data_IF_660801993300
#
_entry.id   IF_660801993300
#
_cell.length_a   1.000
_cell.length_b   1.000
_cell.length_c   1.000
_cell.angle_alpha   90.00
_cell.angle_beta   90.00
_cell.angle_gamma   90.00
#
_symmetry.space_group_name_H-M   'P 1'
#
loop_
_entity.id
_entity.type
_entity.pdbx_description
1 polymer ?
#
# COMPACT_ATOMS: atom_id res chain seq x y z
N UNK A 1 -8.32 26.86 -19.01
CA UNK A 1 -8.75 26.89 -17.61
C UNK A 1 -8.01 26.35 -16.31
N UNK A 2 -6.91 26.05 -16.39
CA UNK A 2 -5.96 25.17 -15.62
C UNK A 2 -5.36 26.67 -14.59
N UNK A 3 -5.61 28.01 -14.60
CA UNK A 3 -4.82 29.22 -13.90
C UNK A 3 -6.04 28.98 -12.60
N UNK A 4 -7.32 29.22 -13.07
CA UNK A 4 -8.33 29.20 -11.53
C UNK A 4 -8.33 27.71 -10.79
N UNK A 5 -8.01 26.68 -11.36
CA UNK A 5 -7.55 25.49 -10.39
C UNK A 5 -6.88 25.60 -9.74
N UNK A 6 -5.73 26.13 -10.21
CA UNK A 6 -4.14 26.15 -9.76
C UNK A 6 -4.43 26.99 -8.31
N UNK A 7 -5.24 28.17 -8.79
CA UNK A 7 -5.00 29.32 -7.36
C UNK A 7 -6.04 28.40 -6.00
N UNK A 8 -7.26 28.09 -6.76
CA UNK A 8 -8.28 27.40 -5.70
C UNK A 8 -7.87 26.12 -4.97
N UNK A 9 -7.21 25.36 -5.67
CA UNK A 9 -6.26 24.40 -5.57
C UNK A 9 -5.29 24.13 -4.32
N UNK A 10 -4.38 25.01 -4.69
CA UNK A 10 -2.82 25.83 -3.48
C UNK A 10 -3.56 26.87 -2.62
N UNK A 11 -4.47 27.73 -2.46
CA UNK A 11 -4.92 28.21 -1.42
C UNK A 11 -5.59 27.20 -0.84
N UNK A 12 -6.16 26.30 -1.05
CA UNK A 12 -6.82 25.27 -0.11
C UNK A 12 -5.67 24.22 0.47
N UNK A 13 -4.70 23.82 -0.31
CA UNK A 13 -3.86 22.94 0.37
C UNK A 13 -2.72 23.59 1.28
N UNK A 14 -2.91 25.38 1.51
CA UNK A 14 -2.09 26.23 2.14
C UNK A 14 -3.21 25.59 3.56
N UNK A 15 -4.52 26.05 3.39
CA UNK A 15 -5.30 26.13 4.67
C UNK A 15 -4.97 24.78 5.32
N UNK A 16 -5.42 24.00 4.51
CA UNK A 16 -5.40 22.40 5.14
C UNK A 16 -4.19 21.95 5.74
N UNK A 17 -3.16 22.42 5.26
CA UNK A 17 -1.59 22.34 5.66
C UNK A 17 -1.49 23.07 6.88
N UNK A 18 -2.09 24.13 7.42
CA UNK A 18 -2.05 25.04 8.23
C UNK A 18 -2.64 24.38 9.25
N UNK A 19 -4.03 24.23 9.21
CA UNK A 19 -5.40 23.09 9.71
C UNK A 19 -4.06 21.91 10.36
N UNK A 20 -3.29 21.26 9.22
CA UNK A 20 -2.97 20.44 10.05
C UNK A 20 -1.62 20.20 10.74
N UNK A 21 -0.96 21.46 10.26
CA UNK A 21 0.75 21.40 10.50
C UNK A 21 1.31 20.80 11.58
N UNK A 22 1.33 20.99 12.43
CA UNK A 22 1.68 20.76 13.91
C UNK A 22 0.50 18.47 14.74
N UNK A 23 -0.18 18.63 13.77
CA UNK A 23 -0.65 17.35 14.09
C UNK A 23 -0.70 16.03 12.83
N UNK A 24 -0.36 16.20 11.92
CA UNK A 24 0.29 15.52 10.58
C UNK A 24 1.53 14.46 11.07
N UNK A 25 2.41 14.88 11.61
CA UNK A 25 2.75 13.68 12.22
C UNK A 25 2.10 12.61 13.43
N UNK A 26 1.23 13.29 13.87
CA UNK A 26 0.25 12.26 14.74
C UNK A 26 -0.28 11.34 13.85
N UNK A 27 -1.10 12.16 12.73
CA UNK A 27 -1.96 11.50 12.22
C UNK A 27 -0.94 10.17 11.27
N UNK A 28 -0.23 10.83 10.68
CA UNK A 28 0.86 9.55 9.91
C UNK A 28 0.80 8.58 10.88
N UNK A 29 1.78 9.00 11.99
CA UNK A 29 1.86 7.81 13.13
C UNK A 29 0.45 6.90 13.30
N UNK A 30 -0.27 7.51 13.71
CA UNK A 30 -1.59 6.83 13.93
C UNK A 30 -2.29 5.82 12.59
N UNK A 31 -2.27 5.99 11.60
CA UNK A 31 -2.78 5.59 10.80
C UNK A 31 -1.63 4.70 10.18
N UNK A 32 -0.45 4.65 10.41
CA UNK A 32 0.26 3.38 10.00
C UNK A 32 0.04 2.92 11.33
N UNK A 33 -0.13 3.13 12.98
CA UNK A 33 -0.23 1.51 13.54
C UNK A 33 -1.35 1.02 13.28
N UNK A 34 -2.74 1.77 13.25
CA UNK A 34 -3.60 1.40 12.48
C UNK A 34 -3.79 0.26 11.76
N UNK A 35 -3.36 0.79 10.63
CA UNK A 35 -3.03 -0.01 8.81
C UNK A 35 -2.39 -1.44 9.67
N UNK A 36 -1.24 -1.65 10.44
CA UNK A 36 -0.32 -2.54 10.77
C UNK A 36 -1.39 -3.35 11.87
N UNK A 37 -2.62 -2.56 12.46
CA UNK A 37 -3.29 -3.63 13.12
C UNK A 37 -4.01 -4.35 12.59
N UNK A 38 -5.14 -3.54 11.16
CA UNK A 38 -5.71 -3.75 10.62
C UNK A 38 -5.31 -4.91 9.65
N UNK A 39 -3.53 -5.42 9.07
CA UNK A 39 -3.25 -6.20 8.73
C UNK A 39 -2.82 -7.44 9.56
N UNK A 40 -2.53 -7.21 10.47
CA UNK A 40 -2.45 -8.21 11.62
C UNK A 40 -3.95 -8.77 11.88
N UNK A 41 -4.79 -8.17 12.14
CA UNK A 41 -6.19 -8.78 12.36
C UNK A 41 -6.89 -9.43 11.09
N UNK A 42 -6.93 -8.83 10.26
CA UNK A 42 -7.85 -9.41 8.95
C UNK A 42 -7.17 -9.76 8.04
N UNK A 43 -6.02 -9.18 7.65
CA UNK A 43 -4.86 -10.01 6.49
C UNK A 43 -3.86 -11.14 6.61
N UNK A 44 -3.60 -11.74 7.66
CA UNK A 44 -2.96 -12.43 7.85
C UNK A 44 -3.69 -13.43 7.97
N UNK A 45 -3.43 -15.02 6.78
CA UNK A 45 -4.00 -15.88 6.89
C UNK A 45 -3.45 -16.45 8.07
N UNK A 46 -4.71 -17.33 8.68
CA UNK A 46 -3.78 -18.07 9.67
C UNK A 46 -3.13 -19.49 9.07
N UNK A 47 -2.38 -19.42 8.68
CA UNK A 47 -0.85 -20.65 8.25
C UNK A 47 0.16 -20.96 9.33
N UNK A 48 0.13 -22.32 9.47
CA UNK A 48 0.81 -22.50 10.78
C UNK A 48 2.64 -22.91 10.30
N UNK A 49 2.82 -21.76 10.10
CA UNK A 49 4.85 -21.51 9.56
C UNK A 49 5.39 -20.59 10.53
N UNK A 50 5.36 -21.18 11.88
CA UNK A 50 6.74 -21.04 13.22
C UNK A 50 7.35 -19.87 12.84
N UNK A 51 7.20 -18.34 12.15
CA UNK A 51 8.99 -17.57 12.14
C UNK A 51 9.08 -17.57 13.48
N UNK A 52 9.50 -18.27 13.96
CA UNK A 52 10.76 -18.29 15.45
C UNK A 52 11.58 -17.22 15.71
N UNK A 53 11.63 -15.74 14.55
CA UNK A 53 11.65 -14.58 14.80
C UNK A 53 11.45 -13.11 14.03
N UNK A 54 10.86 -12.83 15.12
CA UNK A 54 10.20 -11.18 14.06
C UNK A 54 11.70 -10.48 13.32
N UNK A 55 12.96 -10.58 14.24
CA UNK A 55 14.40 -9.83 13.38
C UNK A 55 14.23 -10.60 11.97
N UNK A 56 14.11 -11.55 11.53
CA UNK A 56 14.16 -12.33 10.41
C UNK A 56 12.98 -11.85 9.37
N UNK A 57 12.01 -11.77 9.73
CA UNK A 57 10.46 -11.18 9.39
C UNK A 57 11.36 -9.21 8.81
N UNK A 58 11.55 -8.54 9.54
CA UNK A 58 11.57 -7.31 9.48
C UNK A 58 13.44 -7.26 8.52
N UNK A 59 14.05 -8.01 8.48
CA UNK A 59 14.99 -8.38 7.34
C UNK A 59 14.31 -8.10 6.01
N UNK A 60 13.49 -9.43 6.09
CA UNK A 60 13.11 -9.65 4.50
C UNK A 60 12.05 -8.99 4.30
N UNK A 61 11.45 -8.23 5.34
CA UNK A 61 10.96 -6.69 4.68
C UNK A 61 11.64 -5.76 4.28
N UNK A 62 12.60 -5.36 4.92
CA UNK A 62 13.79 -4.32 4.63
C UNK A 62 14.73 -4.57 3.10
N UNK A 63 14.88 -6.13 3.10
CA UNK A 63 15.59 -6.60 1.92
C UNK A 63 14.47 -6.51 0.77
N UNK A 64 13.31 -5.74 0.96
CA UNK A 64 12.77 -5.69 -0.27
C UNK A 64 12.02 -7.12 -0.80
N UNK A 65 12.38 -8.02 -0.28
CA UNK A 65 11.37 -9.31 -0.89
C UNK A 65 10.68 -9.78 -0.17
N UNK A 66 9.71 -9.11 1.06
CA UNK A 66 8.13 -8.79 1.63
C UNK A 66 7.46 -7.48 1.00
N UNK A 67 8.35 -7.19 0.36
CA UNK A 67 7.43 -5.59 -0.56
C UNK A 67 7.78 -5.95 -2.14
N UNK A 68 8.39 -6.82 -2.58
CA UNK A 68 7.79 -8.13 -3.31
C UNK A 68 6.55 -9.05 -3.56
N UNK A 69 6.47 -8.87 -2.29
CA UNK A 69 5.15 -10.00 -1.80
C UNK A 69 3.87 -9.14 -1.49
N UNK A 70 2.57 -9.40 -2.57
CA UNK A 70 1.28 -8.53 -1.94
C UNK A 70 1.12 -7.93 -0.88
N UNK A 71 1.53 -8.35 0.10
CA UNK A 71 0.65 -8.10 1.57
C UNK A 71 1.22 -6.61 2.45
N UNK A 72 2.68 -6.26 1.73
CA UNK A 72 3.07 -4.65 2.88
C UNK A 72 2.34 -3.67 1.90
N UNK A 73 2.46 -3.85 0.30
CA UNK A 73 1.93 -2.68 -0.53
C UNK A 73 0.15 -2.93 -0.12
N UNK A 74 -0.67 -3.39 0.38
CA UNK A 74 -1.89 -3.50 0.80
C UNK A 74 -1.89 -2.93 2.09
N UNK A 75 -1.07 -3.06 3.04
CA UNK A 75 -0.98 -2.06 4.22
C UNK A 75 -0.77 -1.28 3.91
N UNK A 76 0.07 -0.51 2.63
CA UNK A 76 0.57 0.72 2.21
C UNK A 76 -0.83 1.38 2.30
N UNK A 77 -1.92 0.88 1.04
CA UNK A 77 -2.85 1.36 0.70
C UNK A 77 -3.77 1.65 1.64
N UNK A 78 -4.10 0.49 2.68
CA UNK A 78 -5.10 0.79 3.60
C UNK A 78 -4.45 1.90 4.53
N UNK A 79 -3.06 2.16 5.20
CA UNK A 79 -2.38 3.37 5.27
C UNK A 79 -2.76 4.44 5.10
N UNK A 80 -2.08 4.66 3.58
CA UNK A 80 -2.52 6.16 2.96
C UNK A 80 -4.14 6.35 2.82
N UNK A 81 -4.70 5.29 2.59
CA UNK A 81 -6.05 5.44 2.63
C UNK A 81 -6.80 6.26 3.61
N UNK A 82 -6.32 5.66 4.83
CA UNK A 82 -7.09 6.28 6.04
C UNK A 82 -6.16 7.23 6.33
N UNK A 83 -5.24 8.41 5.49
CA UNK A 83 -4.64 9.90 6.48
C UNK A 83 -5.36 10.81 5.19
N UNK A 84 -5.43 9.69 3.75
CA UNK A 84 -6.73 10.52 3.01
C UNK A 84 -7.71 11.04 3.54
N UNK A 85 -8.51 10.22 3.76
CA UNK A 85 -9.70 10.11 5.05
C UNK A 85 -10.15 10.97 5.71
N UNK A 86 -8.64 11.04 6.23
CA UNK A 86 -8.50 12.47 7.61
C UNK A 86 -8.35 13.45 7.02
N UNK A 87 -7.42 13.78 6.61
CA UNK A 87 -7.31 14.79 5.94
C UNK A 87 -8.22 15.57 5.09
N UNK A 88 -9.28 14.36 4.35
CA UNK A 88 -10.22 15.22 3.44
C UNK A 88 -11.11 15.76 4.56
N UNK A 89 -11.47 15.17 6.10
CA UNK A 89 -12.56 15.55 6.61
C UNK A 89 -12.20 17.32 7.11
N UNK A 90 -11.22 17.39 7.63
CA UNK A 90 -10.26 18.78 7.86
C UNK A 90 -10.46 19.23 6.53
N UNK A 91 -10.42 18.85 5.07
CA UNK A 91 -10.18 19.97 4.53
C UNK A 91 -11.91 20.55 3.94
N UNK A 92 -12.61 20.01 4.63
CA UNK A 92 -14.18 20.20 5.08
C UNK A 92 -14.34 20.89 5.24
N UNK A 93 -13.78 21.27 6.36
CA UNK A 93 -13.71 22.44 7.94
C UNK A 93 -13.11 23.41 7.49
N UNK A 94 -11.65 23.29 7.21
CA UNK A 94 -10.24 24.47 6.55
C UNK A 94 -11.15 25.18 5.53
N UNK A 95 -11.40 24.81 4.45
CA UNK A 95 -10.96 25.43 3.25
C UNK A 95 -12.93 25.39 2.60
N UNK A 96 -13.77 24.25 2.35
CA UNK A 96 -14.62 24.66 2.32
C UNK A 96 -15.93 23.28 1.73
N UNK A 97 -16.39 23.04 2.22
CA UNK A 97 -17.27 21.79 2.45
C UNK A 97 -17.26 21.00 1.10
N UNK A 98 -17.84 21.72 -0.15
CA UNK A 98 -17.86 21.16 -1.37
C UNK A 98 -16.14 20.80 -1.85
N UNK A 99 -15.62 21.48 -1.71
CA UNK A 99 -14.05 21.54 -2.01
C UNK A 99 -13.44 20.57 -1.49
N UNK A 100 -13.33 20.47 -0.47
CA UNK A 100 -13.18 19.27 0.28
C UNK A 100 -13.82 18.03 0.30
N UNK A 101 -14.95 17.95 0.06
CA UNK A 101 -15.28 16.29 -0.57
C UNK A 101 -14.91 16.20 -2.16
N UNK A 102 -14.79 17.37 -3.28
CA UNK A 102 -14.68 16.79 -4.44
C UNK A 102 -13.03 16.58 -4.58
N UNK A 103 -12.07 17.12 -3.54
CA UNK A 103 -10.76 16.85 -3.66
C UNK A 103 -10.24 15.81 -3.28
N UNK A 104 -11.13 14.90 -1.88
CA UNK A 104 -11.00 13.81 -1.27
C UNK A 104 -11.33 13.04 -2.15
N UNK A 105 -12.50 12.80 -2.43
CA UNK A 105 -13.12 11.73 -3.77
C UNK A 105 -12.09 11.69 -4.86
N UNK A 106 -11.77 12.65 -5.87
CA UNK A 106 -10.61 12.48 -6.51
C UNK A 106 -9.33 12.25 -6.48
N UNK A 107 -8.35 12.49 -4.90
CA UNK A 107 -7.57 12.08 -4.44
C UNK A 107 -7.95 10.54 -3.88
N UNK A 108 -8.73 9.55 -3.06
CA UNK A 108 -8.88 8.30 -3.42
C UNK A 108 -9.02 7.66 -4.66
N UNK A 109 -9.24 8.03 -5.32
CA UNK A 109 -10.00 7.80 -6.85
C UNK A 109 -8.56 7.27 -7.31
N UNK A 110 -7.71 8.72 -7.52
CA UNK A 110 -6.85 8.74 -8.14
C UNK A 110 -5.11 7.74 -7.21
N UNK A 111 -5.53 7.35 -5.77
CA UNK A 111 -5.15 6.60 -5.14
C UNK A 111 -5.15 5.27 -5.35
N UNK A 112 -6.72 5.04 -5.35
CA UNK A 112 -7.16 3.12 -6.03
C UNK A 112 -6.56 2.74 -7.18
N UNK A 113 -6.14 3.76 -7.94
CA UNK A 113 -6.32 3.71 -9.37
C UNK A 113 -4.27 3.47 -9.27
N UNK A 114 -3.50 4.02 -8.63
CA UNK A 114 -2.57 4.19 -8.42
C UNK A 114 -1.74 2.75 -8.30
N UNK A 115 -2.80 2.41 -7.22
CA UNK A 115 -2.42 1.10 -6.08
C UNK A 115 -2.45 -0.02 -6.51
N UNK A 116 -3.76 0.06 -7.16
CA UNK A 116 -3.83 -1.40 -8.64
C UNK A 116 -3.20 -1.42 -9.44
N UNK A 117 -2.51 -0.86 -10.08
CA UNK A 117 -1.69 -0.91 -11.22
C UNK A 117 -0.18 -1.29 -10.42
N UNK A 118 0.15 -0.66 -9.25
CA UNK A 118 1.36 -1.07 -8.63
C UNK A 118 1.16 -2.57 -8.00
N UNK A 119 0.20 -2.97 -7.51
CA UNK A 119 -0.76 -4.58 -6.72
C UNK A 119 -0.28 -5.73 -8.05
N UNK A 120 -0.89 -5.12 -9.67
CA UNK A 120 -0.97 -5.65 -10.82
C UNK A 120 0.28 -6.12 -11.16
N UNK A 121 1.36 -5.18 -11.65
CA UNK A 121 2.84 -5.22 -11.61
C UNK A 121 3.37 -6.34 -10.58
N UNK A 122 3.42 -6.04 -9.27
CA UNK A 122 4.04 -6.69 -8.28
C UNK A 122 3.27 -8.89 -8.65
N UNK A 123 1.76 -8.50 -8.48
CA UNK A 123 1.35 -10.08 -9.25
C UNK A 123 1.91 -10.78 -10.59
N UNK A 124 2.17 -9.68 -11.33
CA UNK A 124 2.92 -10.49 -12.84
C UNK A 124 4.46 -11.03 -12.35
N UNK A 125 5.34 -10.09 -11.61
CA UNK A 125 6.55 -10.70 -10.85
C UNK A 125 6.52 -11.78 -9.96
N UNK A 126 5.42 -11.68 -9.41
CA UNK A 126 5.33 -13.36 -8.35
C UNK A 126 4.57 -14.45 -9.36
N UNK A 127 4.15 -14.14 -10.51
CA UNK A 127 3.44 -15.28 -11.11
C UNK A 127 4.52 -15.96 -12.19
N UNK A 128 5.18 -14.62 -12.58
CA UNK A 128 6.62 -15.34 -13.86
C UNK A 128 7.75 -16.00 -12.66
N UNK A 129 7.55 -15.39 -11.40
CA UNK A 129 9.04 -16.70 -10.79
C UNK A 129 8.04 -17.68 -10.19
N UNK A 130 7.19 -17.94 -10.03
CA UNK A 130 6.60 -19.41 -10.00
C UNK A 130 6.34 -20.39 -11.18
N UNK A 131 6.12 -19.59 -12.36
CA UNK A 131 6.15 -19.94 -13.40
C UNK A 131 7.76 -20.95 -13.71
N UNK A 132 8.81 -19.83 -13.39
CA UNK A 132 10.23 -20.46 -13.43
C UNK A 132 10.59 -21.12 -12.79
N UNK A 133 9.95 -21.55 -11.56
CA UNK A 133 10.58 -22.43 -10.09
C UNK A 133 9.85 -23.55 -10.46
N UNK A 134 8.32 -23.78 -11.05
CA UNK A 134 7.58 -24.92 -11.45
C UNK A 134 8.46 -25.67 -12.82
N UNK A 135 9.12 -25.01 -13.13
CA UNK A 135 9.49 -25.18 -15.12
C UNK A 135 11.05 -26.00 -14.74
N UNK A 136 11.25 -25.69 -13.59
CA UNK A 136 13.10 -25.78 -13.43
C UNK A 136 12.82 -27.56 -12.08
N UNK A 137 11.54 -27.10 -11.39
CA UNK A 137 10.81 -28.64 -10.85
C UNK A 137 11.03 -29.55 -11.72
N UNK A 138 9.95 -29.21 -12.59
CA UNK A 138 9.71 -30.40 -13.76
C UNK A 138 10.65 -30.74 -14.55
N UNK A 139 11.80 -29.84 -14.84
CA UNK A 139 12.94 -30.37 -15.88
C UNK A 139 14.18 -31.26 -14.64
N UNK A 140 14.07 -31.36 -13.29
CA UNK A 140 15.09 -31.73 -12.78
C UNK A 140 14.19 -32.80 -12.54
N UNK A 141 12.89 -33.57 -12.50
CA UNK A 141 12.57 -34.37 -12.36
C UNK A 141 12.51 -35.34 -13.86
N UNK A 142 12.42 -34.90 -14.71
CA UNK A 142 12.63 -35.31 -16.14
C UNK A 142 14.27 -35.37 -16.13
N UNK A 143 15.08 -35.39 -15.87
CA UNK A 143 16.55 -35.59 -15.83
C UNK A 143 16.70 -36.98 -14.93
N UNK A 144 15.64 -36.83 -13.35
CA UNK A 144 15.81 -38.11 -13.03
C UNK A 144 15.34 -39.32 -13.15
N UNK A 145 14.40 -39.30 -13.87
CA UNK A 145 13.34 -40.39 -14.74
C UNK A 145 14.42 -40.99 -16.18
N UNK A 146 15.34 -40.51 -16.66
CA UNK A 146 16.25 -40.72 -17.69
C UNK A 146 17.45 -41.49 -17.35
N UNK A 147 18.37 -41.35 -15.97
CA UNK A 147 18.95 -41.81 -15.46
C UNK A 147 19.18 -42.75 -14.48
N UNK A 148 17.54 -43.80 -14.14
CA UNK A 148 17.22 -44.77 -13.93
C UNK A 148 16.20 -45.63 -14.88
N UNK A 149 16.69 -45.49 -16.05
CA UNK A 149 16.60 -46.64 -17.33
C UNK A 149 17.40 -46.62 -17.88
#
# INVERSE_FOLDING_TARGET
>A
MDWFLKLGFFSMTDKVTDAIGGAMPYILTGAVIVAIWIYFLFLVPKKEKRYDRFSDYLNDVLNFRLMLSSGLAKILYIATTLVVLIVGIVAMFAANFLVGLLGTIILEITLRVMFEIFMVVFSIQENVTAIKEKQAEIESQYYYYDDDN
#
